data_IF_656133919190
#
_entry.id   IF_656133919190
#
_cell.length_a   1.000
_cell.length_b   1.000
_cell.length_c   1.000
_cell.angle_alpha   90.00
_cell.angle_beta   90.00
_cell.angle_gamma   90.00
#
_symmetry.space_group_name_H-M   'P 1'
#
loop_
_entity.id
_entity.type
_entity.pdbx_description
1 polymer ?
#
# COMPACT_ATOMS: atom_id res chain seq x y z
N UNK A 1 48.77 1.13 -2.50
CA UNK A 1 47.91 -0.03 -2.00
C UNK A 1 48.02 -0.13 -4.03
N UNK A 2 47.81 -0.71 -4.84
CA UNK A 2 47.89 -0.72 -5.96
C UNK A 2 46.91 -1.91 -6.09
N UNK A 3 45.49 -2.47 -5.10
CA UNK A 3 44.80 -3.47 -5.16
C UNK A 3 43.56 -2.97 -5.74
N UNK A 4 43.19 -4.22 -7.16
CA UNK A 4 42.27 -4.47 -7.85
C UNK A 4 41.46 -4.85 -7.05
N UNK A 5 39.76 -4.04 -6.66
CA UNK A 5 38.79 -4.12 -5.63
C UNK A 5 37.39 -3.72 -6.87
N UNK A 6 36.65 -4.99 -6.92
CA UNK A 6 35.00 -4.16 -7.05
C UNK A 6 35.03 -2.59 -6.28
N UNK A 7 33.93 -2.25 -7.41
CA UNK A 7 33.21 -0.98 -6.51
C UNK A 7 31.95 -1.32 -5.73
N UNK A 8 32.18 -0.17 -4.77
CA UNK A 8 30.48 0.00 -4.04
C UNK A 8 29.24 0.07 -4.94
N UNK A 9 28.34 -0.17 -3.90
CA UNK A 9 27.04 -0.02 -4.91
C UNK A 9 27.08 1.67 -5.03
N UNK A 10 27.22 2.24 -4.41
CA UNK A 10 27.64 4.04 -4.67
C UNK A 10 28.15 4.18 -5.60
N UNK A 11 29.26 3.76 -5.56
CA UNK A 11 30.49 3.66 -6.69
C UNK A 11 29.74 3.58 -8.04
N UNK A 12 29.24 2.39 -8.32
CA UNK A 12 28.74 1.67 -9.52
C UNK A 12 27.62 2.37 -9.62
N UNK A 13 26.53 3.19 -8.95
CA UNK A 13 25.31 3.67 -9.12
C UNK A 13 25.69 5.12 -9.97
N UNK A 14 26.73 5.79 -9.66
CA UNK A 14 27.34 6.74 -9.84
C UNK A 14 28.08 6.48 -11.66
N UNK A 15 29.01 5.44 -11.43
CA UNK A 15 29.78 5.44 -12.49
C UNK A 15 28.21 4.85 -13.46
N UNK A 16 27.39 4.22 -13.40
CA UNK A 16 26.34 3.83 -14.65
C UNK A 16 25.76 4.86 -14.81
N UNK A 17 25.19 6.07 -13.58
CA UNK A 17 24.93 7.40 -14.30
C UNK A 17 25.78 8.19 -14.97
N UNK A 18 26.48 8.42 -14.80
CA UNK A 18 27.58 9.25 -15.91
C UNK A 18 27.86 8.23 -17.36
N UNK A 19 27.90 7.17 -16.87
CA UNK A 19 27.88 6.14 -18.48
C UNK A 19 26.23 6.56 -19.35
N UNK A 20 25.04 5.95 -18.78
CA UNK A 20 24.25 6.12 -19.00
C UNK A 20 23.61 6.68 -18.31
N UNK A 21 23.44 8.04 -18.53
CA UNK A 21 22.39 9.00 -17.78
C UNK A 21 20.42 8.40 -17.67
N UNK A 22 20.28 8.59 -16.71
CA UNK A 22 18.42 8.56 -16.78
C UNK A 22 17.91 9.83 -16.33
N UNK A 23 16.91 10.15 -16.89
CA UNK A 23 16.12 11.26 -16.57
C UNK A 23 15.85 11.50 -15.58
N UNK A 24 16.62 12.87 -14.96
CA UNK A 24 15.81 13.21 -13.34
C UNK A 24 16.87 12.47 -12.74
N UNK A 25 17.11 11.44 -12.08
CA UNK A 25 18.52 10.76 -11.37
C UNK A 25 19.53 11.51 -11.03
N UNK A 26 19.76 12.01 -9.99
CA UNK A 26 21.20 12.37 -10.04
C UNK A 26 22.50 11.76 -9.77
N UNK A 27 23.46 12.14 -10.00
CA UNK A 27 24.98 11.33 -9.97
C UNK A 27 24.97 10.74 -8.04
N UNK A 28 24.91 11.90 -7.55
CA UNK A 28 25.33 12.60 -6.16
C UNK A 28 23.45 12.80 -5.47
N UNK A 29 23.00 11.80 -4.86
CA UNK A 29 22.04 11.97 -4.36
C UNK A 29 21.35 13.43 -3.46
N UNK A 30 20.73 13.49 -3.56
CA UNK A 30 19.65 15.05 -2.81
C UNK A 30 19.78 15.04 -1.55
N UNK A 31 20.16 16.12 -0.86
CA UNK A 31 19.88 16.51 0.07
C UNK A 31 18.85 15.72 1.20
N UNK A 32 17.69 16.39 -0.08
CA UNK A 32 16.09 16.30 0.24
C UNK A 32 16.18 15.08 1.06
N UNK A 33 16.87 13.91 0.69
CA UNK A 33 16.55 12.32 1.42
C UNK A 33 17.26 12.20 2.58
N UNK A 34 18.18 13.60 2.83
CA UNK A 34 18.13 13.24 4.56
C UNK A 34 17.55 13.26 5.70
N UNK A 35 17.26 12.20 6.52
CA UNK A 35 15.95 12.54 7.59
C UNK A 35 15.59 13.92 8.07
N UNK A 36 16.38 14.78 8.01
CA UNK A 36 16.03 16.02 8.75
C UNK A 36 15.19 16.87 7.56
N UNK A 37 15.64 16.52 6.24
CA UNK A 37 14.89 17.27 4.87
C UNK A 37 13.32 16.50 4.54
N UNK A 38 13.73 15.07 4.69
CA UNK A 38 12.67 14.02 4.43
C UNK A 38 11.39 15.17 5.63
N UNK A 39 11.35 14.64 7.06
CA UNK A 39 10.52 15.31 7.76
C UNK A 39 9.70 16.56 7.03
N UNK A 40 10.41 17.38 7.00
CA UNK A 40 9.56 18.37 6.92
C UNK A 40 8.68 18.54 5.42
N UNK A 41 9.19 17.39 4.48
CA UNK A 41 8.24 17.27 3.28
C UNK A 41 7.41 16.41 3.57
N UNK A 42 7.20 15.23 5.08
CA UNK A 42 6.23 14.63 5.22
C UNK A 42 5.42 15.77 5.90
N UNK A 43 5.15 16.91 7.03
CA UNK A 43 5.10 17.36 7.91
C UNK A 43 3.88 18.29 6.50
N UNK A 44 3.85 18.25 5.38
CA UNK A 44 3.57 19.19 4.32
C UNK A 44 2.77 18.10 3.32
N UNK A 45 2.65 16.98 4.09
CA UNK A 45 2.06 15.88 3.15
C UNK A 45 2.18 15.47 1.72
N UNK A 46 3.31 15.76 1.48
CA UNK A 46 3.75 15.49 -0.13
C UNK A 46 4.24 14.42 -0.38
N UNK A 47 3.54 13.15 0.14
CA UNK A 47 4.01 11.84 -0.01
C UNK A 47 4.57 11.32 -0.90
N UNK A 48 3.52 11.28 -2.19
CA UNK A 48 3.52 11.15 -3.66
C UNK A 48 4.91 11.77 -4.24
N UNK A 49 4.96 12.63 -3.85
CA UNK A 49 5.73 14.00 -5.05
C UNK A 49 7.15 13.38 -4.07
N UNK A 50 7.35 12.96 -2.84
CA UNK A 50 8.59 11.98 -2.11
C UNK A 50 9.16 10.55 -2.95
N UNK A 51 7.75 9.68 -2.71
CA UNK A 51 7.74 8.37 -2.84
C UNK A 51 8.33 8.27 -4.99
N UNK A 52 8.05 9.34 -5.82
CA UNK A 52 8.44 9.32 -7.20
C UNK A 52 9.58 9.98 -7.48
N UNK A 53 10.04 10.80 -6.73
CA UNK A 53 11.32 10.80 -6.22
C UNK A 53 12.50 9.78 -6.34
N UNK A 54 11.99 8.87 -5.56
CA UNK A 54 12.76 8.08 -4.90
C UNK A 54 12.53 7.03 -6.24
N UNK A 55 11.46 6.93 -6.45
CA UNK A 55 12.31 5.76 -7.79
C UNK A 55 12.76 6.11 -8.89
N UNK A 56 12.92 7.56 -9.08
CA UNK A 56 13.80 8.34 -9.64
C UNK A 56 15.14 7.78 -9.60
N UNK A 57 15.64 8.39 -8.00
CA UNK A 57 16.99 8.42 -7.75
C UNK A 57 17.43 6.69 -7.67
N UNK A 58 16.75 6.17 -6.90
CA UNK A 58 17.84 4.84 -6.43
C UNK A 58 16.42 3.38 -7.27
N UNK A 59 17.36 2.37 -7.61
CA UNK A 59 16.87 1.29 -7.55
C UNK A 59 15.72 0.66 -7.19
N UNK A 60 14.85 -0.24 -7.07
CA UNK A 60 13.77 -1.42 -6.20
C UNK A 60 14.64 -1.69 -4.83
N UNK A 61 16.00 -2.23 -5.30
CA UNK A 61 16.67 -2.92 -4.50
C UNK A 61 17.90 -2.25 -3.86
N UNK A 62 17.70 -1.08 -3.53
CA UNK A 62 18.79 -0.22 -3.36
C UNK A 62 18.04 0.54 -1.75
N UNK A 63 19.37 -0.26 -0.38
CA UNK A 63 18.59 0.22 0.76
C UNK A 63 18.18 1.18 1.19
N UNK A 64 18.54 2.45 0.49
CA UNK A 64 17.78 3.91 0.82
C UNK A 64 16.03 4.02 0.18
N UNK A 65 16.22 3.36 -1.42
CA UNK A 65 15.00 3.15 -1.34
C UNK A 65 13.86 2.30 -0.45
N UNK A 66 14.28 1.67 0.15
CA UNK A 66 13.63 0.61 1.63
C UNK A 66 13.63 1.47 2.44
N UNK A 67 14.50 2.35 2.67
CA UNK A 67 14.45 2.96 4.19
C UNK A 67 13.34 3.98 4.21
N UNK A 68 13.44 4.48 2.95
CA UNK A 68 12.78 6.07 2.31
C UNK A 68 11.20 5.73 2.13
N UNK A 69 10.88 4.66 1.84
CA UNK A 69 9.44 3.93 1.59
C UNK A 69 8.88 3.57 2.66
N UNK A 70 9.54 3.17 3.70
CA UNK A 70 8.97 2.57 4.94
C UNK A 70 8.53 3.65 5.46
N UNK A 71 9.66 4.81 6.14
CA UNK A 71 9.54 5.67 6.81
C UNK A 71 8.41 7.02 6.36
N UNK A 72 8.17 7.01 4.75
CA UNK A 72 7.04 7.17 4.61
C UNK A 72 5.72 6.80 4.79
N UNK A 73 5.85 5.40 4.74
CA UNK A 73 4.10 4.42 5.01
C UNK A 73 3.97 4.50 6.14
N UNK A 74 5.23 3.96 7.40
CA UNK A 74 4.75 4.72 8.84
C UNK A 74 4.48 5.57 9.29
N UNK A 75 4.62 6.94 8.94
CA UNK A 75 4.17 8.28 8.99
C UNK A 75 3.32 8.31 8.66
N UNK A 76 2.45 7.82 7.25
CA UNK A 76 0.98 7.95 6.75
C UNK A 76 0.16 6.92 7.87
N UNK A 77 0.74 5.92 8.12
CA UNK A 77 0.11 4.84 9.16
C UNK A 77 -0.17 5.46 10.31
N UNK A 78 0.59 6.35 11.06
CA UNK A 78 0.49 7.23 12.54
C UNK A 78 -0.29 7.98 12.36
N UNK A 79 -0.48 9.02 11.54
CA UNK A 79 -1.21 9.81 10.75
C UNK A 79 -2.37 9.18 10.37
N UNK A 80 -2.96 8.23 9.96
CA UNK A 80 -3.83 7.39 9.31
C UNK A 80 -4.89 8.30 8.38
N UNK A 81 -3.23 8.96 7.17
CA UNK A 81 -3.15 9.98 6.06
C UNK A 81 -2.95 8.53 4.61
N UNK A 82 -4.61 7.81 4.89
CA UNK A 82 -4.08 7.08 3.73
C UNK A 82 -4.54 7.72 2.70
N UNK A 83 -5.23 8.74 1.97
CA UNK A 83 -6.19 8.72 1.44
C UNK A 83 -5.17 9.80 0.56
N UNK A 84 -3.96 10.40 1.14
CA UNK A 84 -2.89 10.79 0.39
C UNK A 84 -2.23 10.37 -0.61
N UNK A 85 -2.44 8.55 -0.35
CA UNK A 85 -1.41 8.36 -1.36
C UNK A 85 -3.13 7.30 -2.04
N UNK A 86 -4.24 7.03 -2.23
CA UNK A 86 -5.57 6.19 -3.04
C UNK A 86 -5.34 7.31 -4.37
N UNK A 87 -5.44 6.34 -5.37
CA UNK A 87 -5.58 6.73 -6.59
C UNK A 87 -3.70 7.15 -7.22
N UNK A 88 -2.87 6.32 -6.17
CA UNK A 88 -1.54 6.95 -6.70
C UNK A 88 -1.23 5.54 -7.13
N UNK A 89 0.16 5.32 -7.70
CA UNK A 89 0.85 4.03 -8.09
C UNK A 89 1.29 3.28 -6.63
N UNK A 90 1.64 4.10 -5.83
CA UNK A 90 1.81 3.89 -4.09
C UNK A 90 1.28 3.05 -3.64
N UNK A 91 -0.41 4.00 -3.41
CA UNK A 91 -1.28 2.57 -2.67
C UNK A 91 -0.69 1.40 -2.53
N UNK A 92 -0.59 0.69 -3.35
CA UNK A 92 -0.90 -1.00 -4.05
C UNK A 92 0.47 -1.35 -2.86
N UNK A 93 2.00 -0.50 -3.29
CA UNK A 93 2.93 -0.64 -2.25
C UNK A 93 2.99 -0.82 -0.90
N UNK A 94 2.45 0.59 -0.22
CA UNK A 94 1.96 0.68 1.28
C UNK A 94 0.98 -0.56 1.60
N UNK A 95 0.14 -0.81 0.73
CA UNK A 95 -1.26 -1.63 1.46
C UNK A 95 -0.86 -2.95 1.09
N UNK A 96 0.83 -3.72 0.47
CA UNK A 96 1.36 -4.86 0.56
C UNK A 96 2.78 -4.31 1.90
N UNK A 97 2.77 -3.57 1.86
CA UNK A 97 4.02 -3.37 3.01
C UNK A 97 3.10 -3.12 4.78
N UNK A 98 1.99 -2.74 4.66
CA UNK A 98 1.57 -2.90 5.71
C UNK A 98 0.61 -4.21 6.31
N UNK A 99 0.45 -4.81 5.14
CA UNK A 99 0.17 -6.27 5.12
C UNK A 99 1.05 -7.56 5.90
N UNK A 100 2.04 -7.16 5.17
CA UNK A 100 3.60 -8.26 5.30
C UNK A 100 3.74 -7.38 6.42
N UNK A 101 3.88 -6.60 7.38
CA UNK A 101 4.48 -6.49 8.58
C UNK A 101 3.64 -6.45 9.70
N UNK A 102 2.19 -7.03 9.00
CA UNK A 102 0.89 -7.45 10.89
C UNK A 102 0.20 -6.19 10.60
N UNK A 103 0.53 -5.01 10.47
CA UNK A 103 -0.22 -3.52 10.20
C UNK A 103 -1.13 -2.71 9.38
N UNK A 104 -2.40 -3.68 9.36
CA UNK A 104 -3.65 -4.15 8.50
C UNK A 104 -4.50 -3.49 8.60
N UNK A 105 -4.88 -3.67 10.76
CA UNK A 105 -5.61 -2.67 11.60
C UNK A 105 -6.50 -1.37 10.90
N UNK A 106 -5.66 -0.68 10.95
CA UNK A 106 -5.41 0.81 10.66
C UNK A 106 -6.13 1.21 9.30
N UNK A 107 -6.17 0.56 8.44
CA UNK A 107 -6.32 0.22 6.64
C UNK A 107 -7.73 -0.12 6.66
N UNK A 108 -7.65 -1.14 6.75
CA UNK A 108 -9.01 -1.90 6.89
C UNK A 108 -9.76 -0.77 8.09
N UNK A 109 -9.47 -0.40 9.25
CA UNK A 109 -10.83 0.64 9.46
C UNK A 109 -11.08 1.99 8.73
N UNK A 110 -10.25 2.67 8.12
CA UNK A 110 -10.36 4.01 7.35
C UNK A 110 -11.02 3.58 5.81
N UNK A 111 -10.65 2.26 5.41
CA UNK A 111 -11.68 1.84 4.39
C UNK A 111 -13.03 1.51 4.73
N UNK A 112 -13.33 0.73 5.79
CA UNK A 112 -14.66 0.57 6.70
C UNK A 112 -15.50 1.86 6.60
N UNK A 113 -14.45 2.64 7.24
CA UNK A 113 -15.53 4.14 7.89
C UNK A 113 -15.52 4.97 6.61
N UNK A 114 -15.14 5.00 5.11
CA UNK A 114 -15.11 5.22 3.93
C UNK A 114 -16.31 3.99 3.27
N UNK A 115 -16.42 3.42 3.83
CA UNK A 115 -17.36 2.60 2.88
C UNK A 115 -17.03 1.72 1.76
N UNK A 116 -15.65 1.51 1.51
CA UNK A 116 -14.93 1.46 0.68
C UNK A 116 -14.95 -0.49 0.88
N UNK A 117 -16.31 -1.50 1.36
CA UNK A 117 -16.33 -2.63 1.69
C UNK A 117 -15.60 -3.81 0.43
N UNK A 118 -15.61 -3.07 -0.86
CA UNK A 118 -15.03 -4.14 -1.71
C UNK A 118 -13.69 -4.52 -2.00
N UNK A 119 -13.19 -3.10 -1.33
CA UNK A 119 -11.47 -3.16 -0.77
C UNK A 119 -11.03 -3.71 0.43
N UNK A 120 -11.42 -3.73 1.53
CA UNK A 120 -11.47 -4.73 2.68
C UNK A 120 -11.44 -5.69 2.09
N UNK A 121 -12.55 -6.18 1.11
CA UNK A 121 -12.87 -7.62 0.97
C UNK A 121 -11.26 -8.50 0.86
N UNK A 122 -11.16 -7.32 -0.81
CA UNK A 122 -9.81 -7.96 -1.03
C UNK A 122 -8.31 -7.73 -0.71
N UNK A 123 -8.62 -6.32 0.28
CA UNK A 123 -7.14 -6.20 1.37
C UNK A 123 -7.57 -7.67 2.60
N UNK A 124 -8.28 -8.33 3.02
CA UNK A 124 -8.20 -9.36 3.94
C UNK A 124 -7.84 -10.67 3.29
N UNK A 125 -7.99 -10.68 2.19
CA UNK A 125 -7.62 -11.74 1.20
C UNK A 125 -6.56 -11.77 0.58
N UNK A 126 -5.74 -10.81 0.48
CA UNK A 126 -4.13 -10.38 -0.06
C UNK A 126 -3.50 -10.69 1.75
N UNK A 127 -4.20 -10.26 2.79
CA UNK A 127 -3.52 -10.56 3.84
C UNK A 127 -3.49 -11.88 3.98
N UNK A 128 -4.37 -12.35 3.94
CA UNK A 128 -4.56 -14.26 4.22
C UNK A 128 -3.77 -15.14 3.36
N UNK A 129 -3.78 -14.58 2.39
CA UNK A 129 -2.81 -14.86 1.02
C UNK A 129 -0.79 -14.82 1.35
N UNK A 130 -1.04 -13.65 2.09
CA UNK A 130 0.52 -13.75 2.18
C UNK A 130 1.14 -14.32 3.14
N UNK A 131 0.08 -14.25 4.51
CA UNK A 131 0.39 -15.11 5.83
C UNK A 131 -0.37 -17.07 5.58
N UNK A 132 -1.28 -17.24 4.18
CA UNK A 132 -1.52 -18.80 4.54
C UNK A 132 -0.71 -19.74 4.16
N UNK A 133 0.83 -19.22 4.06
CA UNK A 133 1.80 -19.91 3.92
C UNK A 133 2.09 -20.77 5.94
N UNK A 134 1.86 -19.93 7.43
CA UNK A 134 2.35 -20.08 7.95
C UNK A 134 1.25 -20.58 9.07
N UNK A 135 0.45 -21.44 8.47
CA UNK A 135 -0.74 -22.74 8.85
C UNK A 135 -1.96 -22.26 8.63
N UNK A 136 -2.90 -22.58 7.83
CA UNK A 136 -4.10 -22.68 7.42
C UNK A 136 -4.00 -23.15 5.52
N UNK A 137 -4.34 -24.63 5.89
CA UNK A 137 -4.62 -25.35 4.77
C UNK A 137 -5.80 -25.37 3.98
N UNK A 138 -6.24 -23.96 3.83
CA UNK A 138 -7.23 -23.80 2.91
C UNK A 138 -7.19 -23.42 1.65
N UNK A 139 -6.76 -24.12 0.72
CA UNK A 139 -7.06 -23.76 -0.79
C UNK A 139 -7.99 -22.10 -0.66
N UNK A 140 -6.72 -21.57 -1.63
CA UNK A 140 -8.02 -21.04 -2.28
C UNK A 140 -8.73 -21.34 -3.26
N UNK A 141 -9.94 -20.95 -2.78
CA UNK A 141 -11.47 -20.85 -3.45
C UNK A 141 -11.13 -19.58 -4.41
N UNK A 142 -11.62 -19.86 -5.65
CA UNK A 142 -12.41 -19.00 -6.37
C UNK A 142 -12.25 -17.18 -5.59
N UNK A 143 -11.89 -16.27 -5.48
CA UNK A 143 -12.17 -14.97 -5.00
C UNK A 143 -13.81 -14.98 -4.78
N UNK A 144 -14.29 -15.68 -3.75
CA UNK A 144 -15.45 -15.53 -3.55
C UNK A 144 -16.37 -14.22 -3.53
N UNK A 145 -17.99 -14.69 -4.07
CA UNK A 145 -18.15 -13.37 -4.68
C UNK A 145 -18.47 -12.24 -3.61
N UNK A 146 -18.03 -10.90 -4.11
CA UNK A 146 -18.60 -9.98 -3.41
C UNK A 146 -20.15 -9.62 -2.69
N UNK A 147 -20.21 -10.75 -1.44
CA UNK A 147 -21.59 -10.56 -1.06
C UNK A 147 -21.53 -10.32 0.39
N UNK A 148 -22.78 -9.88 1.14
CA UNK A 148 -22.82 -10.10 2.37
C UNK A 148 -22.38 -11.48 3.24
N UNK A 149 -22.93 -12.45 2.46
CA UNK A 149 -22.42 -13.41 3.41
C UNK A 149 -20.77 -13.68 3.31
N UNK A 150 -20.03 -13.11 2.49
CA UNK A 150 -18.86 -13.56 2.50
C UNK A 150 -18.28 -12.43 3.02
N UNK A 151 -18.29 -11.32 2.92
CA UNK A 151 -18.06 -9.98 3.78
C UNK A 151 -18.35 -10.88 5.51
N UNK A 152 -19.18 -11.06 6.03
CA UNK A 152 -19.47 -11.81 6.91
C UNK A 152 -18.24 -12.35 7.76
N UNK A 153 -18.36 -13.64 6.41
CA UNK A 153 -17.55 -14.58 6.71
C UNK A 153 -15.73 -13.87 6.78
N UNK A 154 -15.60 -13.08 6.45
CA UNK A 154 -14.57 -12.80 5.91
C UNK A 154 -13.58 -12.19 7.16
N UNK A 155 -15.26 -10.87 7.64
CA UNK A 155 -14.66 -10.04 8.50
C UNK A 155 -14.66 -10.85 9.84
N UNK A 156 -15.80 -11.92 10.29
CA UNK A 156 -15.55 -12.93 11.12
C UNK A 156 -14.07 -13.51 11.28
N UNK A 157 -12.95 -14.29 10.12
CA UNK A 157 -11.90 -14.69 10.26
C UNK A 157 -10.81 -13.89 10.92
N UNK A 158 -11.08 -12.35 10.16
CA UNK A 158 -10.06 -11.35 10.39
C UNK A 158 -10.48 -10.51 12.18
N UNK A 159 -11.69 -10.25 12.62
CA UNK A 159 -11.50 -10.11 13.93
C UNK A 159 -11.02 -11.33 14.68
N UNK A 160 -11.30 -12.69 14.74
CA UNK A 160 -10.32 -13.63 15.37
C UNK A 160 -9.33 -13.32 15.56
N UNK A 161 -8.30 -12.58 14.54
CA UNK A 161 -7.11 -12.11 15.25
C UNK A 161 -6.57 -10.94 16.07
N UNK A 162 -7.94 -10.19 15.42
CA UNK A 162 -7.52 -8.48 16.40
C UNK A 162 -8.31 -8.93 17.84
N UNK A 163 -7.48 -8.36 19.11
CA UNK A 163 -8.03 -8.26 19.97
C UNK A 163 -8.10 -6.57 21.19
N UNK A 164 -8.50 -7.14 22.15
CA UNK A 164 -9.27 -6.15 22.85
C UNK A 164 -9.93 -4.68 22.15
N UNK A 165 -9.70 -3.72 22.29
CA UNK A 165 -10.27 -2.51 22.19
C UNK A 165 -10.44 -2.28 20.57
N UNK A 166 -9.25 -2.93 19.57
CA UNK A 166 -9.28 -2.38 18.21
C UNK A 166 -10.92 -3.48 17.53
N UNK A 167 -11.00 -4.36 18.12
CA UNK A 167 -12.21 -5.94 17.59
C UNK A 167 -13.68 -4.69 18.08
N UNK A 168 -13.84 -4.28 19.41
CA UNK A 168 -14.77 -3.63 19.82
C UNK A 168 -15.13 -2.24 18.68
N UNK A 169 -14.35 -1.69 18.36
CA UNK A 169 -14.30 -0.79 17.08
C UNK A 169 -14.78 -1.14 15.81
N UNK A 170 -13.98 -2.09 15.61
CA UNK A 170 -14.51 -2.62 14.21
C UNK A 170 -15.55 -3.56 14.27
N UNK A 171 -15.78 -4.28 15.82
CA UNK A 171 -16.95 -5.15 15.12
C UNK A 171 -18.63 -3.43 15.19
N UNK A 172 -18.46 -2.57 16.22
CA UNK A 172 -19.38 -1.20 16.31
C UNK A 172 -19.34 -0.99 14.96
N UNK A 173 -18.47 -0.88 13.71
CA UNK A 173 -18.12 -0.01 12.57
C UNK A 173 -19.25 -1.63 11.91
N UNK A 174 -18.76 -2.21 11.89
CA UNK A 174 -19.28 -3.39 10.97
C UNK A 174 -21.06 -3.57 11.32
N UNK A 175 -21.35 -3.31 12.60
CA UNK A 175 -23.03 -3.50 12.79
C UNK A 175 -23.71 -2.58 12.01
N UNK A 176 -22.75 -0.77 12.49
CA UNK A 176 -23.45 0.26 11.37
C UNK A 176 -23.50 0.11 10.03
N UNK A 177 -22.42 -0.55 9.19
CA UNK A 177 -22.35 -1.19 7.92
C UNK A 177 -23.52 -1.79 7.62
N UNK A 178 -24.00 -3.20 8.29
CA UNK A 178 -24.70 -3.99 8.27
C UNK A 178 -26.24 -3.15 8.62
N UNK A 179 -26.56 -1.97 9.08
CA UNK A 179 -27.60 -1.08 9.30
C UNK A 179 -27.69 -0.18 8.47
N UNK A 180 -26.38 -0.05 7.50
CA UNK A 180 -26.76 1.01 6.54
C UNK A 180 -27.00 0.49 4.89
N UNK A 181 -27.50 -0.69 5.28
CA UNK A 181 -27.80 -1.37 3.79
C UNK A 181 -26.45 -2.25 3.03
N UNK A 182 -25.52 -2.59 3.55
CA UNK A 182 -24.36 -3.39 2.67
C UNK A 182 -24.51 -3.96 1.57
N UNK A 183 -25.61 -4.37 1.37
CA UNK A 183 -25.78 -5.03 -0.42
C UNK A 183 -25.82 -4.01 -1.24
N UNK A 184 -26.26 -2.61 -0.99
CA UNK A 184 -26.80 -1.36 -2.02
C UNK A 184 -25.21 -0.86 -1.97
N UNK A 185 -24.25 -0.90 -0.63
CA UNK A 185 -22.85 -0.24 -1.13
C UNK A 185 -21.99 -1.05 -1.83
N UNK A 186 -22.13 -2.34 -1.14
CA UNK A 186 -21.34 -3.34 -2.13
C UNK A 186 -21.32 -2.92 -4.20
N UNK A 187 -23.10 -2.91 -4.33
CA UNK A 187 -23.57 -2.64 -5.37
C UNK A 187 -22.92 -1.07 -6.04
N UNK A 188 -22.61 0.05 -5.52
CA UNK A 188 -22.13 0.91 -5.48
C UNK A 188 -20.69 0.95 -5.92
N UNK A 189 -19.86 -0.04 -5.11
CA UNK A 189 -18.35 0.01 -5.12
C UNK A 189 -18.26 -0.68 -5.86
N UNK A 190 -18.45 -1.80 -6.88
CA UNK A 190 -18.62 -2.77 -8.06
C UNK A 190 -18.80 -1.92 -8.87
N UNK A 191 -19.97 -0.91 -8.93
CA UNK A 191 -20.13 -0.03 -10.37
C UNK A 191 -19.09 1.06 -10.47
N UNK A 192 -18.43 1.51 -9.28
CA UNK A 192 -17.15 2.51 -9.52
C UNK A 192 -15.97 1.62 -10.05
N UNK A 193 -15.90 0.52 -9.41
CA UNK A 193 -14.88 -0.15 -10.32
C UNK A 193 -14.72 -0.74 -11.26
N UNK A 194 -15.88 -0.54 -11.95
CA UNK A 194 -16.10 -1.32 -13.18
C UNK A 194 -15.92 0.05 -14.06
N UNK A 195 -16.45 1.30 -14.00
CA UNK A 195 -16.03 2.38 -14.23
C UNK A 195 -15.00 2.88 -14.66
N UNK A 196 -14.06 2.30 -13.44
CA UNK A 196 -12.79 2.96 -13.43
C UNK A 196 -11.62 1.67 -14.30
N UNK A 197 -12.09 0.38 -14.54
CA UNK A 197 -11.56 -0.30 -15.75
C UNK A 197 -12.04 0.15 -16.88
N UNK A 198 -13.05 0.53 -17.37
CA UNK A 198 -13.73 0.97 -18.24
C UNK A 198 -12.72 2.45 -18.49
N UNK A 199 -12.53 2.97 -17.88
CA UNK A 199 -11.40 4.09 -18.42
C UNK A 199 -10.13 3.97 -18.58
N UNK A 200 -9.56 2.65 -17.60
CA UNK A 200 -8.22 2.24 -17.49
C UNK A 200 -8.29 1.94 -19.28
N UNK A 201 -9.64 0.67 -19.84
CA UNK A 201 -9.31 -0.14 -20.81
C UNK A 201 -9.39 1.37 -22.10
N UNK A 202 -9.89 2.48 -21.95
CA UNK A 202 -9.80 3.64 -22.96
C UNK A 202 -8.38 4.39 -23.47
N UNK A 203 -7.84 4.67 -22.29
CA UNK A 203 -6.81 5.21 -22.19
C UNK A 203 -5.43 4.11 -22.63
N UNK A 204 -5.43 2.99 -22.60
CA UNK A 204 -4.78 1.57 -23.45
C UNK A 204 -4.35 1.66 -24.88
N UNK A 205 -6.11 1.97 -25.33
CA UNK A 205 -6.16 1.98 -26.82
C UNK A 205 -5.75 3.57 -27.52
N UNK A 206 -5.22 4.26 -26.84
CA UNK A 206 -4.94 5.21 -27.90
C UNK A 206 -3.36 5.38 -27.63
N UNK A 207 -2.55 4.39 -27.63
CA UNK A 207 -0.97 4.21 -28.05
C UNK A 207 -1.34 3.31 -29.11
#
# INVERSE_FOLDING_TARGET
EGTLRTATQEERDRAIQIAFPVRGRTIFPSSFFKPENLHNALQRCRYSYVLDKVCVQYDPDHPEFLRITKEIYDYILERMEFDALRGTRHFGSMAFYLSLCHREYELVLDMLERKLIVDVMDYIRLHRKIHSQEGSKGSLSKPLGYDKKNFEKLMGLYMKRITGNRKKQAEKMVESLLEAGLPEIIKENLSQRELIDSYLKLETNVY
#
